data_IF_336449102149
#
_entry.id   IF_336449102149
#
_cell.length_a   1.000
_cell.length_b   1.000
_cell.length_c   1.000
_cell.angle_alpha   90.00
_cell.angle_beta   90.00
_cell.angle_gamma   90.00
#
_symmetry.space_group_name_H-M   'P 1'
#
loop_
_entity.id
_entity.type
_entity.pdbx_description
1 polymer ?
#
# COMPACT_ATOMS: atom_id res chain seq x y z
N UNK A 1 -5.65 37.40 -13.54
CA UNK A 1 -6.48 36.31 -12.57
C UNK A 1 -6.10 35.23 -12.40
N UNK A 2 -6.12 35.07 -12.04
CA UNK A 2 -5.38 33.49 -11.45
C UNK A 2 -6.52 32.45 -11.70
N UNK A 3 -6.53 31.39 -12.59
CA UNK A 3 -7.66 30.35 -12.82
C UNK A 3 -7.20 29.65 -11.88
N UNK A 4 -7.85 29.73 -10.69
CA UNK A 4 -8.18 28.89 -9.41
C UNK A 4 -8.11 27.14 -10.06
N UNK A 5 -7.40 26.10 -9.99
CA UNK A 5 -7.00 25.03 -10.13
C UNK A 5 -8.30 24.00 -9.46
N UNK A 6 -9.68 24.78 -9.26
CA UNK A 6 -10.75 23.92 -8.76
C UNK A 6 -11.55 23.84 -8.85
N UNK A 7 -11.97 24.60 -10.41
CA UNK A 7 -12.82 24.90 -11.08
C UNK A 7 -12.29 23.54 -12.41
N UNK A 8 -13.33 22.13 -12.36
CA UNK A 8 -13.70 21.29 -13.33
C UNK A 8 -14.30 22.31 -14.01
N UNK A 9 -13.80 22.96 -15.62
CA UNK A 9 -14.53 23.81 -16.48
C UNK A 9 -15.68 23.12 -17.09
N UNK A 10 -17.08 23.13 -17.62
CA UNK A 10 -17.72 22.98 -18.29
C UNK A 10 -16.81 21.92 -19.71
N UNK A 11 -15.82 22.53 -20.53
CA UNK A 11 -15.24 21.89 -21.51
C UNK A 11 -14.49 20.91 -21.61
N UNK A 12 -14.82 19.93 -20.55
CA UNK A 12 -13.98 18.84 -20.08
C UNK A 12 -14.71 17.54 -19.35
N UNK A 13 -15.70 16.94 -20.36
CA UNK A 13 -16.60 15.89 -19.88
C UNK A 13 -17.35 16.01 -18.81
N UNK A 14 -18.97 15.73 -18.61
CA UNK A 14 -19.35 15.77 -17.27
C UNK A 14 -19.98 14.39 -17.11
N UNK A 15 -20.45 13.83 -16.17
CA UNK A 15 -21.63 12.45 -15.94
C UNK A 15 -22.45 12.32 -14.85
N UNK A 16 -23.63 11.46 -15.14
CA UNK A 16 -24.65 11.39 -13.53
C UNK A 16 -24.74 9.83 -12.92
N UNK A 17 -24.63 9.67 -11.90
CA UNK A 17 -24.57 9.05 -10.45
C UNK A 17 -26.11 8.13 -10.35
N UNK A 18 -25.47 6.67 -10.32
CA UNK A 18 -26.54 5.64 -9.49
C UNK A 18 -25.93 4.92 -8.33
N UNK A 19 -26.73 4.41 -7.68
CA UNK A 19 -26.33 3.63 -6.28
C UNK A 19 -25.46 2.62 -6.16
N UNK A 20 -25.83 1.58 -7.59
CA UNK A 20 -25.46 0.39 -7.64
C UNK A 20 -23.73 -0.04 -7.46
N UNK A 21 -23.36 1.17 -7.87
CA UNK A 21 -21.75 1.08 -8.13
C UNK A 21 -20.71 1.00 -7.04
N UNK A 22 -21.22 1.09 -5.96
CA UNK A 22 -19.59 1.01 -4.92
C UNK A 22 -19.32 -0.11 -4.67
N UNK A 23 -19.63 -1.48 -5.06
CA UNK A 23 -19.22 -2.38 -5.08
C UNK A 23 -18.22 -3.18 -6.64
N UNK A 24 -18.91 -2.53 -7.87
CA UNK A 24 -17.29 -2.00 -8.92
C UNK A 24 -16.05 -1.32 -8.51
N UNK A 25 -16.25 0.20 -7.97
CA UNK A 25 -15.68 0.57 -7.06
C UNK A 25 -14.24 -0.10 -6.42
N UNK A 26 -14.94 -0.84 -5.45
CA UNK A 26 -14.00 -1.75 -4.58
C UNK A 26 -13.08 -2.79 -5.39
N UNK A 27 -13.73 -3.51 -6.09
CA UNK A 27 -13.76 -4.88 -6.94
C UNK A 27 -12.36 -4.28 -8.23
N UNK A 28 -12.50 -2.92 -8.49
CA UNK A 28 -11.43 -2.42 -9.26
C UNK A 28 -10.17 -1.57 -8.40
N UNK A 29 -10.35 -0.76 -7.50
CA UNK A 29 -9.35 -0.84 -6.22
C UNK A 29 -8.57 -2.11 -6.04
N UNK A 30 -9.32 -2.64 -5.52
CA UNK A 30 -8.74 -4.60 -5.50
C UNK A 30 -8.05 -5.10 -6.31
N UNK A 31 -7.83 -4.71 -7.62
CA UNK A 31 -7.03 -5.15 -9.03
C UNK A 31 -5.95 -4.28 -9.02
N UNK A 32 -6.24 -2.89 -8.55
CA UNK A 32 -5.05 -1.67 -8.75
C UNK A 32 -4.22 -1.95 -7.10
N UNK A 33 -4.51 -1.98 -6.74
CA UNK A 33 -3.66 -2.22 -5.19
C UNK A 33 -2.48 -3.76 -5.12
N UNK A 34 -1.30 -3.00 -5.28
CA UNK A 34 -0.58 -4.74 -5.05
C UNK A 34 -0.61 -5.25 -4.13
N UNK A 35 -1.19 -4.54 -2.77
CA UNK A 35 -0.84 -5.07 -1.29
C UNK A 35 -2.31 -5.86 -1.48
N UNK A 36 -3.61 -5.07 -1.89
CA UNK A 36 -4.61 -6.16 -1.78
C UNK A 36 -4.77 -7.49 -2.85
N UNK A 37 -3.72 -7.50 -4.01
CA UNK A 37 -3.50 -8.23 -4.93
C UNK A 37 -2.72 -9.76 -4.07
N UNK A 38 -1.49 -9.40 -2.92
CA UNK A 38 -0.64 -10.30 -2.33
C UNK A 38 -0.75 -10.73 -1.07
N UNK A 39 -1.30 -9.71 0.07
CA UNK A 39 -2.19 -9.68 0.95
C UNK A 39 -3.29 -11.29 1.41
N UNK A 40 -3.62 -11.62 2.18
CA UNK A 40 -4.62 -12.59 2.26
C UNK A 40 -5.80 -11.45 3.16
N UNK A 41 -7.04 -11.39 2.49
CA UNK A 41 -8.56 -11.04 3.03
C UNK A 41 -8.93 -11.50 3.77
N UNK A 42 -9.14 -10.81 5.19
CA UNK A 42 -9.96 -11.00 6.29
C UNK A 42 -11.03 -10.28 6.52
N UNK A 43 -12.03 -11.69 7.19
CA UNK A 43 -13.20 -9.94 7.55
C UNK A 43 -12.88 -9.56 8.52
N UNK A 44 -13.26 -8.04 8.69
CA UNK A 44 -12.88 -7.06 9.63
C UNK A 44 -14.01 -6.71 10.26
N UNK A 45 -14.63 -6.18 11.27
CA UNK A 45 -15.39 -5.56 12.10
C UNK A 45 -14.99 -4.78 12.49
N UNK A 46 -16.11 -3.73 12.67
CA UNK A 46 -15.55 -2.15 13.02
C UNK A 46 -14.69 -1.88 14.56
N UNK A 47 -15.05 -2.66 15.63
CA UNK A 47 -14.39 -3.15 16.68
C UNK A 47 -12.56 -3.28 16.42
N UNK A 48 -12.62 -3.90 15.07
CA UNK A 48 -11.16 -4.79 14.58
C UNK A 48 -10.79 -5.77 14.81
N UNK A 49 -10.24 -6.61 14.71
CA UNK A 49 -9.79 -8.00 15.55
C UNK A 49 -8.42 -8.47 16.05
N UNK A 50 -8.83 -8.84 17.38
CA UNK A 50 -7.74 -9.15 18.12
C UNK A 50 -6.97 -10.70 17.79
N UNK A 51 -5.74 -10.73 17.50
CA UNK A 51 -5.42 -12.10 17.09
C UNK A 51 -4.14 -12.36 17.58
N UNK A 52 -4.43 -13.86 18.39
CA UNK A 52 -3.41 -14.23 19.33
C UNK A 52 -1.96 -14.84 18.56
N UNK A 53 -1.07 -14.82 19.11
CA UNK A 53 0.16 -15.08 18.24
C UNK A 53 0.75 -15.98 19.26
N UNK A 54 0.99 -16.74 18.91
CA UNK A 54 2.01 -18.35 19.53
C UNK A 54 3.33 -18.13 19.29
N UNK A 55 3.95 -17.30 20.36
CA UNK A 55 5.67 -17.30 20.05
C UNK A 55 6.27 -19.07 19.65
N UNK A 56 6.96 -18.79 18.56
CA UNK A 56 7.67 -20.53 18.37
C UNK A 56 7.49 -21.56 19.56
N UNK A 57 7.35 -22.93 19.37
CA UNK A 57 7.54 -23.54 20.36
C UNK A 57 9.04 -23.96 20.04
N UNK A 58 9.86 -24.57 21.30
CA UNK A 58 10.79 -24.88 21.31
C UNK A 58 11.28 -26.05 20.63
N UNK A 59 12.15 -26.30 19.63
CA UNK A 59 12.45 -27.53 19.04
C UNK A 59 11.84 -29.28 20.25
N UNK A 60 11.48 -30.05 20.19
CA UNK A 60 11.30 -30.95 20.38
C UNK A 60 12.54 -31.67 20.93
N UNK A 61 12.90 -32.19 21.84
CA UNK A 61 14.27 -32.56 22.13
C UNK A 61 13.89 -34.38 22.17
N UNK A 62 15.40 -34.93 21.69
CA UNK A 62 15.12 -36.58 21.67
C UNK A 62 15.23 -36.83 23.56
N UNK A 63 14.33 -37.99 23.55
CA UNK A 63 14.32 -38.42 25.18
C UNK A 63 14.64 -39.85 25.34
N UNK A 64 15.25 -40.37 25.90
CA UNK A 64 15.75 -41.83 26.17
C UNK A 64 14.62 -42.40 26.73
N UNK A 65 14.54 -43.74 26.95
CA UNK A 65 13.17 -44.39 27.28
C UNK A 65 13.65 -44.28 28.79
N UNK A 66 12.65 -44.03 29.31
CA UNK A 66 11.78 -44.16 30.69
C UNK A 66 13.01 -42.36 31.56
N UNK A 67 13.34 -41.91 30.86
CA UNK A 67 13.76 -40.33 30.81
C UNK A 67 12.82 -39.25 30.90
N UNK A 68 13.03 -38.48 31.89
CA UNK A 68 11.98 -37.28 32.16
C UNK A 68 12.33 -36.58 30.99
N UNK A 69 10.64 -35.78 30.33
CA UNK A 69 10.71 -35.35 29.15
C UNK A 69 10.78 -33.39 29.56
N UNK A 70 11.44 -32.83 28.53
CA UNK A 70 10.92 -31.44 28.75
C UNK A 70 9.47 -30.52 29.07
N UNK A 71 9.56 -29.59 29.76
CA UNK A 71 8.38 -29.06 29.79
C UNK A 71 8.44 -27.90 29.45
N UNK A 72 7.78 -27.28 28.29
CA UNK A 72 8.14 -25.64 27.67
C UNK A 72 6.72 -25.01 28.15
N UNK A 73 6.89 -23.40 28.52
CA UNK A 73 6.06 -22.96 28.53
C UNK A 73 5.47 -21.98 27.75
N UNK A 74 4.53 -22.40 26.93
CA UNK A 74 3.79 -21.36 25.98
C UNK A 74 3.42 -19.87 26.03
N UNK A 75 4.51 -18.77 25.52
CA UNK A 75 4.46 -17.50 25.18
C UNK A 75 3.55 -17.23 24.39
N UNK A 76 2.14 -16.55 24.61
CA UNK A 76 1.18 -15.39 23.87
C UNK A 76 1.50 -14.39 23.62
N UNK A 77 1.63 -13.73 22.35
CA UNK A 77 1.91 -12.63 22.09
C UNK A 77 0.31 -12.43 21.59
N UNK A 78 -0.26 -10.93 21.63
CA UNK A 78 -1.33 -10.62 20.51
C UNK A 78 -1.08 -9.13 19.71
N UNK A 79 -1.69 -9.47 19.13
CA UNK A 79 -1.97 -8.38 17.68
C UNK A 79 -3.30 -7.55 17.35
N UNK A 80 -3.42 -6.66 17.25
CA UNK A 80 -4.90 -6.01 17.08
C UNK A 80 -5.04 -5.64 15.86
N UNK A 81 -5.59 -6.10 14.47
CA UNK A 81 -5.45 -5.40 13.31
C UNK A 81 -7.05 -4.23 13.79
N UNK A 82 -6.59 -3.03 13.59
CA UNK A 82 -7.67 -1.44 13.80
C UNK A 82 -7.45 -1.33 12.44
N UNK A 83 -9.25 -1.05 11.86
CA UNK A 83 -9.74 -0.37 10.94
C UNK A 83 -9.24 1.31 10.87
N UNK A 84 -9.24 1.31 10.09
CA UNK A 84 -8.44 2.81 9.60
C UNK A 84 -9.47 3.57 8.72
N UNK A 85 -9.66 4.85 8.80
CA UNK A 85 -10.87 5.75 7.67
C UNK A 85 -9.77 6.30 6.23
N UNK A 86 -9.61 5.63 5.14
CA UNK A 86 -9.08 6.30 3.97
C UNK A 86 -10.29 7.28 3.54
N UNK A 87 -10.27 8.74 3.25
CA UNK A 87 -11.32 9.55 2.63
C UNK A 87 -10.99 10.54 1.76
N UNK A 88 -11.58 10.47 0.71
CA UNK A 88 -11.21 11.65 -0.55
C UNK A 88 -12.50 12.43 -0.86
N UNK A 89 -12.14 13.98 -0.92
CA UNK A 89 -13.98 14.74 -1.15
C UNK A 89 -13.37 14.87 -2.91
N UNK A 90 -14.07 14.49 -3.80
CA UNK A 90 -14.43 15.23 -5.28
C UNK A 90 -14.96 15.95 -5.52
N UNK A 91 -15.03 17.11 -5.38
CA UNK A 91 -15.64 18.55 -6.38
C UNK A 91 -16.01 18.57 -7.36
N UNK A 92 -17.42 18.79 -8.41
CA UNK A 92 -17.41 19.02 -9.65
C UNK A 92 -18.46 20.04 -9.62
N UNK A 93 -18.56 20.85 -10.63
CA UNK A 93 -19.75 21.96 -10.84
C UNK A 93 -20.90 21.34 -11.04
N UNK A 94 -22.43 21.46 -11.07
CA UNK A 94 -23.29 21.41 -10.67
C UNK A 94 -23.82 21.22 -12.76
N UNK A 95 -23.58 22.12 -13.78
CA UNK A 95 -23.82 22.61 -14.74
C UNK A 95 -23.08 21.35 -15.43
N UNK A 96 -21.96 20.58 -15.01
CA UNK A 96 -21.14 19.13 -15.51
C UNK A 96 -21.99 18.42 -15.19
N UNK A 97 -22.50 17.79 -14.02
CA UNK A 97 -23.69 16.66 -13.79
C UNK A 97 -24.67 17.04 -15.10
N UNK A 98 -25.14 17.68 -15.36
CA UNK A 98 -26.23 17.73 -16.68
C UNK A 98 -25.50 17.27 -18.17
N UNK A 99 -24.33 17.63 -18.57
CA UNK A 99 -24.14 17.48 -19.91
C UNK A 99 -23.26 15.96 -20.20
N UNK A 100 -23.23 15.14 -18.95
CA UNK A 100 -22.67 14.17 -19.03
C UNK A 100 -22.81 12.55 -18.35
N UNK A 101 -23.17 12.12 -19.53
CA UNK A 101 -23.65 10.40 -19.12
C UNK A 101 -22.46 9.92 -18.77
N UNK A 102 -21.05 9.89 -18.99
CA UNK A 102 -19.80 9.60 -18.55
C UNK A 102 -18.89 9.60 -17.62
N UNK A 103 -19.30 11.15 -16.93
CA UNK A 103 -18.50 11.17 -15.50
C UNK A 103 -19.26 9.98 -14.79
N UNK A 104 -20.01 9.86 -13.99
CA UNK A 104 -19.95 8.61 -13.20
C UNK A 104 -18.83 8.25 -13.54
N UNK A 105 -18.98 6.93 -14.75
CA UNK A 105 -17.81 5.78 -14.56
C UNK A 105 -15.98 6.61 -14.81
N UNK A 106 -15.82 7.99 -15.09
CA UNK A 106 -14.81 8.50 -14.10
C UNK A 106 -14.04 8.86 -13.01
N UNK A 107 -15.22 9.26 -12.25
CA UNK A 107 -15.29 9.65 -10.94
C UNK A 107 -15.29 8.28 -10.36
N UNK A 108 -15.88 7.25 -10.80
CA UNK A 108 -15.76 5.72 -9.96
C UNK A 108 -13.78 5.43 -10.83
N UNK A 109 -13.83 5.41 -11.48
CA UNK A 109 -12.44 5.37 -11.83
C UNK A 109 -11.65 5.55 -11.20
N UNK A 110 -11.47 6.84 -11.00
CA UNK A 110 -10.68 7.82 -10.25
C UNK A 110 -11.08 7.75 -8.69
N UNK A 111 -12.18 7.54 -8.06
CA UNK A 111 -12.46 6.81 -6.94
C UNK A 111 -11.74 5.56 -6.54
N UNK A 112 -11.55 4.55 -7.44
CA UNK A 112 -11.16 3.48 -7.27
C UNK A 112 -9.59 3.24 -7.36
N UNK A 113 -8.75 4.45 -8.13
CA UNK A 113 -7.23 4.02 -8.07
C UNK A 113 -6.97 4.84 -7.16
N UNK A 114 -7.68 6.14 -6.49
CA UNK A 114 -7.31 6.71 -5.16
C UNK A 114 -7.20 6.01 -3.58
N UNK A 115 -8.59 5.30 -4.29
CA UNK A 115 -8.47 4.28 -2.55
C UNK A 115 -6.88 3.23 -2.80
N UNK A 116 -6.85 2.58 -4.08
CA UNK A 116 -5.90 2.00 -4.21
C UNK A 116 -4.35 2.39 -4.34
N UNK A 117 -4.52 3.98 -4.44
CA UNK A 117 -3.10 4.80 -4.29
C UNK A 117 -2.98 4.74 -2.71
N UNK A 118 -4.11 4.98 -1.98
CA UNK A 118 -4.00 5.31 -0.47
C UNK A 118 -3.57 4.04 0.05
N UNK A 119 -4.33 2.99 0.01
CA UNK A 119 -3.42 1.67 0.63
C UNK A 119 -2.48 1.45 -0.03
N UNK A 120 -1.50 1.38 -1.02
CA UNK A 120 -0.35 1.05 -1.00
C UNK A 120 0.57 2.15 -0.73
N UNK A 121 0.22 3.20 -0.44
CA UNK A 121 1.01 4.11 -0.23
C UNK A 121 0.99 4.54 1.67
N UNK A 122 0.08 3.87 2.59
CA UNK A 122 -0.25 4.41 3.55
C UNK A 122 0.72 2.80 4.20
N UNK A 123 0.01 1.73 3.37
CA UNK A 123 0.87 0.15 4.15
C UNK A 123 2.21 -0.22 4.09
N UNK A 124 2.34 -0.17 2.10
CA UNK A 124 3.65 -0.36 1.76
C UNK A 124 4.81 0.86 1.73
N UNK A 125 4.56 1.65 1.77
CA UNK A 125 5.41 3.17 1.65
C UNK A 125 5.63 3.83 2.73
N UNK A 126 4.44 3.64 3.72
CA UNK A 126 4.09 4.55 4.97
C UNK A 126 4.55 5.95 4.52
N UNK A 127 3.70 6.51 3.25
CA UNK A 127 4.14 7.75 2.57
C UNK A 127 2.63 8.59 2.84
N UNK A 128 1.87 8.08 3.52
CA UNK A 128 0.46 9.15 3.95
C UNK A 128 0.90 8.41 5.36
N UNK A 129 0.84 9.55 6.30
CA UNK A 129 0.54 9.69 7.46
C UNK A 129 -0.66 9.01 8.03
N UNK A 130 -0.43 8.54 9.13
CA UNK A 130 -2.09 7.64 10.07
C UNK A 130 -2.50 8.64 11.37
N UNK A 131 -2.93 9.60 11.21
CA UNK A 131 -3.19 10.51 12.26
C UNK A 131 -4.01 10.15 13.70
N UNK A 132 -3.42 9.57 14.94
CA UNK A 132 -4.02 8.57 15.74
C UNK A 132 -4.43 7.56 15.76
N UNK A 133 -3.34 6.78 14.48
CA UNK A 133 -3.49 5.40 14.60
C UNK A 133 -2.35 4.68 15.34
N UNK A 134 -2.18 4.46 16.45
CA UNK A 134 -1.42 4.07 17.64
C UNK A 134 -2.10 2.46 17.26
N UNK A 135 -0.98 1.22 16.88
CA UNK A 135 -1.37 0.31 16.68
C UNK A 135 -1.99 -0.36 15.02
N UNK A 136 -1.86 0.83 14.26
CA UNK A 136 -1.68 0.29 12.74
C UNK A 136 -0.40 -0.33 12.83
N UNK A 137 -0.37 -1.41 11.40
CA UNK A 137 1.07 -2.13 11.28
C UNK A 137 0.88 -1.85 9.89
N UNK A 138 2.10 -1.49 9.36
CA UNK A 138 2.68 -0.83 7.87
C UNK A 138 4.16 -2.10 7.66
N UNK A 139 4.15 -1.88 6.37
CA UNK A 139 5.41 -2.95 6.23
C UNK A 139 6.63 -1.48 6.01
N UNK A 140 6.67 -0.31 5.89
CA UNK A 140 7.27 0.71 5.87
C UNK A 140 8.57 0.50 6.73
N UNK A 141 8.10 0.09 7.96
CA UNK A 141 9.06 -0.22 8.70
C UNK A 141 9.65 -1.85 9.19
N UNK A 142 9.62 -2.64 8.63
CA UNK A 142 10.56 -3.90 8.02
C UNK A 142 12.00 -3.60 7.36
N UNK A 143 12.38 -4.60 7.88
CA UNK A 143 13.86 -5.09 7.24
C UNK A 143 14.21 -4.08 5.70
N UNK A 144 15.60 -3.74 5.66
CA UNK A 144 15.57 -2.89 4.79
C UNK A 144 16.84 -3.48 3.68
N UNK A 145 17.10 -3.64 2.45
CA UNK A 145 17.75 -4.51 1.66
C UNK A 145 18.28 -3.58 0.54
N UNK A 146 19.14 -2.33 0.36
CA UNK A 146 19.93 -1.98 -0.47
C UNK A 146 20.38 -2.68 -2.29
N UNK A 147 19.43 -2.35 -3.04
CA UNK A 147 19.40 -2.60 -4.26
C UNK A 147 20.37 -1.06 -5.16
N UNK A 148 20.97 -0.23 -4.46
CA UNK A 148 21.60 0.87 -4.91
C UNK A 148 22.61 0.78 -6.20
N UNK A 149 23.27 -0.57 -5.91
CA UNK A 149 24.36 -0.72 -6.85
C UNK A 149 24.13 -1.68 -7.70
N UNK A 150 22.57 -2.18 -7.99
CA UNK A 150 22.27 -2.89 -9.20
C UNK A 150 22.97 -4.42 -9.78
N UNK A 151 23.75 -4.62 -8.23
CA UNK A 151 24.41 -5.90 -8.55
C UNK A 151 23.75 -7.07 -8.27
N UNK A 152 23.76 -8.11 -8.42
CA UNK A 152 22.77 -9.49 -8.94
C UNK A 152 22.93 -9.75 -7.06
N UNK A 153 24.26 -9.55 -6.64
CA UNK A 153 24.11 -10.15 -5.01
C UNK A 153 23.37 -9.15 -3.96
N UNK A 154 23.06 -8.02 -4.50
CA UNK A 154 22.08 -6.97 -3.56
C UNK A 154 20.78 -7.47 -3.95
N UNK A 155 20.23 -8.20 -5.02
CA UNK A 155 18.70 -8.72 -5.38
C UNK A 155 18.97 -10.15 -4.73
N UNK A 156 19.81 -10.66 -4.65
CA UNK A 156 19.98 -11.95 -3.82
C UNK A 156 19.94 -11.59 -2.15
N UNK A 157 20.14 -10.54 -1.56
CA UNK A 157 19.90 -10.53 -0.62
C UNK A 157 18.40 -10.27 0.22
N UNK A 158 17.32 -9.64 -1.09
CA UNK A 158 16.31 -10.05 -0.94
C UNK A 158 15.74 -11.44 -0.36
N UNK A 159 16.11 -12.30 -1.03
CA UNK A 159 15.66 -13.38 -1.11
C UNK A 159 16.39 -13.98 0.22
N UNK A 160 17.51 -13.77 0.44
CA UNK A 160 18.23 -14.51 1.78
C UNK A 160 17.54 -13.87 3.00
N UNK A 161 17.88 -12.64 2.97
CA UNK A 161 17.37 -12.21 4.15
C UNK A 161 15.68 -12.44 4.87
N UNK A 162 14.74 -12.95 3.89
CA UNK A 162 13.64 -13.87 4.30
C UNK A 162 13.95 -15.07 4.66
N UNK A 163 14.42 -15.63 3.96
CA UNK A 163 14.72 -17.24 3.81
C UNK A 163 15.01 -17.34 5.43
N UNK A 164 16.35 -16.69 6.22
CA UNK A 164 17.05 -16.43 6.93
C UNK A 164 16.31 -15.71 8.23
N UNK A 165 14.94 -15.45 7.87
CA UNK A 165 14.24 -15.49 9.04
C UNK A 165 12.61 -16.51 9.01
N UNK A 166 13.44 -17.71 8.46
CA UNK A 166 12.56 -18.42 8.18
C UNK A 166 11.37 -18.46 7.58
N UNK A 167 10.99 -17.85 6.47
CA UNK A 167 10.00 -16.75 5.37
C UNK A 167 10.33 -17.51 4.20
N UNK A 168 8.99 -17.53 3.32
CA UNK A 168 8.93 -17.87 2.64
C UNK A 168 8.86 -16.52 1.09
N UNK A 169 9.68 -16.50 0.48
CA UNK A 169 9.94 -15.22 -0.83
C UNK A 169 8.83 -15.77 -1.84
N UNK A 170 7.60 -15.26 -1.57
CA UNK A 170 6.11 -15.18 -2.30
C UNK A 170 5.68 -14.58 -3.51
N UNK A 171 6.18 -13.17 -2.83
CA UNK A 171 5.45 -12.39 -3.22
C UNK A 171 6.66 -10.83 -3.12
N UNK A 172 6.63 -10.18 -4.48
CA UNK A 172 7.31 -8.53 -4.51
C UNK A 172 6.36 -7.68 -5.03
N UNK A 173 6.04 -7.12 -4.39
CA UNK A 173 5.04 -5.37 -4.67
C UNK A 173 6.73 -4.44 -5.07
N UNK A 174 6.30 -4.21 -6.28
CA UNK A 174 7.96 -3.24 -7.05
C UNK A 174 7.18 -1.92 -7.50
N UNK A 175 7.82 -1.03 -6.99
CA UNK A 175 7.24 0.12 -7.78
C UNK A 175 8.23 0.09 -9.37
N UNK A 176 7.71 1.43 -10.21
CA UNK A 176 8.22 1.70 -11.81
C UNK A 176 9.98 1.58 -11.55
N UNK A 177 10.24 2.44 -10.66
CA UNK A 177 11.62 2.75 -10.62
C UNK A 177 12.38 1.71 -10.12
N UNK A 178 11.69 0.70 -8.76
CA UNK A 178 11.95 -0.61 -8.75
C UNK A 178 12.63 -1.72 -10.07
N UNK A 179 11.25 -1.26 -10.52
CA UNK A 179 11.12 -2.57 -11.98
C UNK A 179 12.38 -2.00 -12.22
N UNK A 180 12.73 -0.62 -13.08
CA UNK A 180 13.85 -0.46 -13.20
C UNK A 180 15.31 -0.39 -13.17
N UNK A 181 15.14 -0.85 -11.94
CA UNK A 181 16.51 -1.19 -10.99
C UNK A 181 17.09 -2.73 -11.44
N UNK A 182 15.39 -3.62 -11.47
CA UNK A 182 15.62 -4.61 -11.51
C UNK A 182 15.70 -5.40 -13.07
N UNK A 183 15.26 -4.35 -14.08
CA UNK A 183 15.67 -4.95 -15.46
C UNK A 183 16.92 -4.19 -15.84
N UNK A 184 17.49 -3.29 -15.25
CA UNK A 184 18.88 -2.87 -15.39
C UNK A 184 20.28 -3.63 -14.60
N UNK A 185 20.18 -4.56 -13.91
CA UNK A 185 20.63 -5.05 -13.23
C UNK A 185 21.29 -6.27 -14.07
N UNK A 186 22.75 -6.32 -14.10
CA UNK A 186 23.67 -6.98 -14.75
C UNK A 186 24.86 -7.74 -13.47
N UNK A 187 24.92 -9.33 -14.36
CA UNK A 187 26.44 -9.86 -13.83
C UNK A 187 27.31 -9.18 -14.03
N UNK A 188 28.15 -10.17 -13.00
CA UNK A 188 29.81 -9.59 -13.46
C UNK A 188 30.17 -9.76 -14.91
N UNK A 189 29.53 -10.25 -15.47
CA UNK A 189 30.16 -10.26 -17.13
C UNK A 189 29.24 -8.55 -17.88
N UNK A 190 28.55 -8.14 -17.49
CA UNK A 190 27.44 -7.34 -18.11
C UNK A 190 26.44 -8.22 -18.99
N UNK A 191 26.00 -9.39 -17.82
CA UNK A 191 24.67 -9.99 -18.96
C UNK A 191 23.56 -10.08 -18.00
N UNK A 192 22.50 -9.36 -18.92
CA UNK A 192 21.02 -8.82 -18.40
C UNK A 192 20.91 -10.20 -17.07
N UNK A 193 20.22 -10.29 -15.93
CA UNK A 193 19.73 -10.84 -15.36
C UNK A 193 18.43 -11.24 -15.50
N UNK A 194 17.67 -10.34 -16.04
CA UNK A 194 15.92 -10.35 -15.97
C UNK A 194 15.68 -9.88 -17.55
N UNK A 195 15.42 -11.09 -18.57
CA UNK A 195 14.74 -10.70 -19.70
C UNK A 195 13.52 -11.17 -19.62
N UNK A 196 12.98 -9.32 -19.91
CA UNK A 196 11.15 -9.89 -20.38
C UNK A 196 10.89 -10.35 -21.77
N UNK A 197 10.27 -11.20 -21.39
CA UNK A 197 9.62 -11.66 -22.97
C UNK A 197 9.21 -10.39 -23.34
N UNK A 198 9.78 -10.85 -24.83
CA UNK A 198 9.19 -9.52 -25.78
C UNK A 198 7.55 -9.68 -25.84
N UNK A 199 6.84 -9.24 -25.82
CA UNK A 199 5.19 -8.54 -26.08
C UNK A 199 4.52 -9.67 -24.66
N UNK A 200 5.08 -9.74 -23.55
CA UNK A 200 4.86 -10.29 -22.03
C UNK A 200 3.89 -9.04 -21.03
N UNK A 201 2.78 -8.92 -21.37
CA UNK A 201 1.94 -7.94 -20.38
C UNK A 201 2.00 -7.96 -19.03
N UNK A 202 2.64 -9.30 -18.24
CA UNK A 202 3.36 -9.78 -17.35
C UNK A 202 4.41 -9.79 -16.71
N UNK A 203 4.83 -9.39 -15.53
CA UNK A 203 5.93 -8.55 -15.28
C UNK A 203 7.17 -10.38 -14.50
N UNK A 204 5.95 -11.16 -15.01
CA UNK A 204 6.71 -12.49 -14.38
C UNK A 204 7.07 -12.57 -12.85
N UNK A 205 8.26 -13.61 -13.22
CA UNK A 205 8.66 -14.08 -11.39
C UNK A 205 10.15 -13.36 -11.32
N UNK A 206 10.63 -12.79 -10.01
CA UNK A 206 12.10 -13.34 -9.66
C UNK A 206 11.90 -13.60 -8.21
N UNK A 207 13.27 -15.04 -8.34
CA UNK A 207 13.50 -16.16 -7.27
C UNK A 207 12.83 -16.49 -7.16
N UNK A 208 11.42 -17.17 -8.15
CA UNK A 208 10.20 -17.72 -8.11
C UNK A 208 8.79 -16.91 -7.26
N UNK A 209 9.48 -15.79 -6.93
CA UNK A 209 8.16 -14.91 -6.71
C UNK A 209 7.42 -14.11 -7.28
N UNK A 210 5.74 -14.44 -7.03
CA UNK A 210 5.07 -13.01 -8.14
C UNK A 210 5.37 -11.64 -7.84
N UNK A 211 5.67 -11.02 -9.20
CA UNK A 211 5.98 -9.52 -8.98
C UNK A 211 4.48 -8.98 -9.11
N UNK A 212 4.23 -8.33 -8.60
CA UNK A 212 3.07 -7.70 -8.81
C UNK A 212 3.63 -5.87 -8.91
N UNK A 213 3.10 -5.06 -9.56
CA UNK A 213 3.60 -3.48 -10.12
C UNK A 213 2.74 -2.36 -9.10
N UNK A 214 3.41 -1.82 -7.86
CA UNK A 214 2.98 -0.19 -7.41
C UNK A 214 3.13 0.35 -7.54
N UNK A 215 2.93 1.66 -8.27
CA UNK A 215 3.14 2.69 -9.09
C UNK A 215 2.98 3.61 -7.86
N UNK A 216 2.48 3.33 -6.89
CA UNK A 216 2.56 4.10 -5.84
C UNK A 216 2.83 4.25 -4.19
N UNK A 217 3.67 2.78 -4.23
CA UNK A 217 4.10 2.48 -3.20
C UNK A 217 5.53 3.18 -3.38
N UNK A 218 5.90 4.39 -4.35
CA UNK A 218 6.99 4.81 -4.18
C UNK A 218 7.03 5.50 -3.23
N UNK A 219 8.92 5.87 -2.45
CA UNK A 219 8.64 6.72 -1.27
C UNK A 219 9.99 7.35 -1.87
N UNK A 220 9.92 8.61 -1.76
CA UNK A 220 11.19 9.73 -2.52
C UNK A 220 12.06 9.42 -1.15
N UNK A 221 13.47 9.42 -1.60
CA UNK A 221 14.77 9.63 -0.33
C UNK A 221 14.73 11.11 -0.10
N UNK A 222 14.77 10.88 1.44
CA UNK A 222 15.00 12.75 2.23
C UNK A 222 16.10 12.40 3.22
N UNK A 223 16.68 13.61 2.27
CA UNK A 223 17.97 14.25 3.17
C UNK A 223 18.30 14.87 4.33
N UNK A 224 18.85 14.14 4.84
CA UNK A 224 19.13 15.15 6.23
C UNK A 224 19.01 16.47 6.42
N UNK A 225 18.43 17.00 7.17
CA UNK A 225 18.25 18.19 7.51
C UNK A 225 17.76 18.97 8.61
N UNK A 226 18.19 20.15 9.33
CA UNK A 226 17.51 20.60 10.73
C UNK A 226 18.73 20.39 11.37
N UNK A 227 18.63 20.71 13.13
CA UNK A 227 19.22 20.00 14.17
C UNK A 227 18.66 19.65 15.35
N UNK A 228 18.71 19.30 16.08
CA UNK A 228 18.42 18.87 17.63
C UNK A 228 16.94 18.35 17.60
N UNK A 229 16.25 18.20 18.10
CA UNK A 229 14.60 17.44 18.38
C UNK A 229 13.70 17.99 16.77
N UNK A 230 14.22 18.64 16.27
CA UNK A 230 13.55 18.98 14.80
C UNK A 230 14.74 18.10 13.74
N UNK A 231 14.98 17.52 13.82
CA UNK A 231 15.96 17.02 12.57
C UNK A 231 15.78 15.90 11.97
N UNK A 232 15.29 16.19 10.87
CA UNK A 232 14.98 14.83 10.02
C UNK A 232 16.70 14.17 9.43
N UNK A 233 16.12 12.64 9.70
CA UNK A 233 16.91 11.82 8.92
C UNK A 233 17.13 11.34 7.71
N UNK A 234 18.17 11.27 7.24
CA UNK A 234 18.21 10.48 5.77
C UNK A 234 17.76 9.41 5.40
N UNK A 235 16.44 9.22 5.07
CA UNK A 235 16.21 7.81 4.12
C UNK A 235 16.14 8.01 2.78
N UNK A 236 16.81 6.45 2.34
CA UNK A 236 16.54 6.33 0.92
C UNK A 236 15.89 6.36 0.42
N UNK A 237 15.62 6.26 -0.79
CA UNK A 237 13.87 6.22 -1.32
C UNK A 237 13.29 4.60 -1.67
N UNK A 238 12.35 4.27 -1.33
CA UNK A 238 11.26 2.85 -1.23
C UNK A 238 11.04 2.77 -2.70
N UNK A 239 11.70 1.42 -3.12
CA UNK A 239 11.72 1.08 -4.46
C UNK A 239 10.16 -0.41 -4.75
N UNK A 240 10.43 -0.69 -3.61
CA UNK A 240 9.32 -2.34 -3.19
C UNK A 240 9.36 -2.63 -1.92
N UNK A 241 8.73 -3.58 -1.95
CA UNK A 241 8.42 -4.33 -0.37
C UNK A 241 8.33 -6.22 -0.97
N UNK A 242 9.58 -7.19 -0.49
CA UNK A 242 9.70 -8.31 -0.83
C UNK A 242 9.17 -9.30 0.28
N UNK A 243 8.78 -10.38 0.47
CA UNK A 243 8.74 -10.85 1.54
C UNK A 243 7.33 -12.15 1.53
N UNK A 244 7.26 -12.81 2.65
CA UNK A 244 5.84 -13.77 2.94
C UNK A 244 4.80 -13.40 3.20
N UNK A 245 3.83 -13.08 1.88
CA UNK A 245 2.87 -12.38 2.10
C UNK A 245 1.42 -13.28 2.78
N UNK A 246 1.85 -14.68 2.76
CA UNK A 246 0.93 -15.71 4.21
C UNK A 246 1.17 -14.97 5.15
N UNK A 247 1.55 -13.94 5.33
CA UNK A 247 1.97 -13.26 7.26
C UNK A 247 1.14 -12.43 6.68
N UNK A 248 0.71 -11.57 5.99
CA UNK A 248 0.02 -10.23 5.84
C UNK A 248 -1.23 -10.63 5.37
N UNK A 249 -2.39 -9.70 6.04
CA UNK A 249 -3.52 -9.81 6.47
C UNK A 249 -4.50 -8.35 5.79
N UNK A 250 -5.15 -8.33 5.04
CA UNK A 250 -6.25 -6.92 5.31
C UNK A 250 -7.63 -7.32 5.12
N UNK A 251 -8.16 -6.40 5.60
CA UNK A 251 -9.72 -6.36 5.68
C UNK A 251 -10.36 -5.49 5.72
N UNK A 252 -11.91 -5.34 5.69
CA UNK A 252 -12.64 -4.23 5.13
C UNK A 252 -13.72 -4.19 6.09
N UNK A 253 -14.14 -3.09 6.90
CA UNK A 253 -15.37 -3.38 7.75
C UNK A 253 -16.45 -2.79 7.16
N UNK A 254 -16.23 -1.91 5.97
CA UNK A 254 -17.51 -1.57 4.95
C UNK A 254 -16.76 -1.15 3.55
N UNK A 255 -17.31 -1.75 2.48
CA UNK A 255 -16.84 -1.05 1.20
C UNK A 255 -16.57 0.30 0.72
N UNK A 256 -16.70 0.94 -0.41
CA UNK A 256 -16.76 1.96 -0.10
C UNK A 256 -18.11 2.66 -0.10
N UNK A 257 -18.20 3.38 0.74
CA UNK A 257 -19.50 4.64 0.74
C UNK A 257 -18.73 5.81 0.02
N UNK A 258 -20.03 6.08 -1.00
CA UNK A 258 -20.20 6.94 -1.73
C UNK A 258 -21.24 8.27 -0.95
N UNK A 259 -21.23 9.54 -0.62
CA UNK A 259 -22.24 10.49 0.24
C UNK A 259 -21.91 11.45 -1.07
N UNK A 260 -23.40 11.91 -1.42
CA UNK A 260 -23.11 13.35 -2.29
C UNK A 260 -24.03 14.43 -1.63
N UNK A 261 -23.49 15.25 -1.76
CA UNK A 261 -23.83 17.22 -1.19
C UNK A 261 -24.02 18.72 -1.83
N UNK A 262 -24.76 19.32 -2.13
CA UNK A 262 -24.75 20.51 -2.53
C UNK A 262 -24.33 21.81 -1.44
N UNK A 263 -24.71 21.41 -0.74
CA UNK A 263 -24.99 22.21 0.81
C UNK A 263 -23.61 22.84 1.26
N UNK A 264 -22.92 21.69 1.24
CA UNK A 264 -21.62 21.59 2.27
C UNK A 264 -20.30 23.13 2.28
N UNK A 265 -19.48 23.21 2.58
CA UNK A 265 -18.92 24.11 2.99
C UNK A 265 -17.35 23.18 3.06
N UNK A 266 -16.18 23.26 1.71
CA UNK A 266 -15.01 22.24 2.02
C UNK A 266 -13.61 22.72 2.16
N UNK A 267 -13.10 22.61 2.79
CA UNK A 267 -11.46 23.45 2.92
C UNK A 267 -10.54 22.58 2.03
N UNK A 268 -9.94 22.86 1.06
CA UNK A 268 -8.48 23.23 0.31
C UNK A 268 -7.27 23.57 0.57
N UNK A 269 -6.68 22.71 1.81
CA UNK A 269 -5.26 23.85 2.05
C UNK A 269 -6.03 25.10 2.67
N UNK A 270 -5.81 26.16 2.25
CA UNK A 270 -6.18 27.46 3.27
C UNK A 270 -7.66 27.88 2.54
N UNK A 271 -7.80 27.77 1.24
CA UNK A 271 -9.39 27.60 0.43
C UNK A 271 -10.70 27.29 1.16
N UNK A 272 -11.70 27.83 1.31
CA UNK A 272 -12.98 27.74 2.04
C UNK A 272 -13.60 27.42 0.67
N UNK A 273 -14.31 26.44 0.13
CA UNK A 273 -15.51 26.63 -0.76
C UNK A 273 -16.87 26.52 -0.34
N UNK A 274 -17.43 26.95 -0.43
CA UNK A 274 -19.15 27.12 -0.14
C UNK A 274 -19.59 26.69 -1.54
N UNK A 275 -20.18 25.09 -1.55
CA UNK A 275 -20.98 24.32 -2.49
C UNK A 275 -22.07 25.29 -2.97
N UNK A 276 -22.97 25.60 -2.71
CA UNK A 276 -24.28 26.45 -2.81
C UNK A 276 -23.69 27.66 -3.42
N UNK A 277 -23.09 28.51 -2.73
CA UNK A 277 -22.62 30.07 -3.69
C UNK A 277 -21.84 30.10 -4.97
N UNK A 278 -21.44 27.98 -5.27
CA UNK A 278 -20.57 27.71 -6.62
C UNK A 278 -21.56 27.69 -7.35
N UNK A 279 -22.73 26.72 -7.31
CA UNK A 279 -23.21 25.90 -7.65
C UNK A 279 -22.22 24.15 -8.38
N UNK A 280 -22.25 24.03 -6.92
CA UNK A 280 -20.79 22.67 -7.21
C UNK A 280 -21.62 21.81 -6.05
N UNK A 281 -21.60 20.50 -6.40
CA UNK A 281 -21.26 19.47 -5.84
C UNK A 281 -20.53 18.45 -5.06
N UNK A 282 -20.19 17.87 -4.36
CA UNK A 282 -19.07 17.39 -3.81
C UNK A 282 -19.83 15.94 -3.36
N UNK A 283 -18.68 14.87 -4.02
CA UNK A 283 -18.71 13.17 -3.21
C UNK A 283 -17.91 13.16 -2.20
N UNK A 284 -18.16 12.38 -1.56
CA UNK A 284 -17.61 12.10 -0.31
C UNK A 284 -17.11 10.24 -0.55
N UNK A 285 -16.12 9.90 -1.28
CA UNK A 285 -15.54 8.67 -0.91
C UNK A 285 -14.87 8.48 0.29
N UNK A 286 -15.33 7.18 0.66
CA UNK A 286 -14.89 6.74 2.45
C UNK A 286 -14.86 5.80 2.27
N UNK A 287 -13.75 4.56 2.87
CA UNK A 287 -13.49 3.38 2.86
C UNK A 287 -12.86 3.00 4.78
N UNK A 288 -13.13 2.02 4.86
CA UNK A 288 -12.18 1.68 6.31
C UNK A 288 -11.58 0.29 5.70
N UNK A 289 -10.39 0.51 5.90
CA UNK A 289 -9.28 -1.16 5.91
C UNK A 289 -8.94 -1.35 7.10
N UNK A 290 -7.84 -2.01 7.39
CA UNK A 290 -7.24 -2.73 8.39
C UNK A 290 -6.46 -3.09 7.48
N UNK A 291 -4.89 -2.96 8.25
CA UNK A 291 -4.07 -4.19 7.29
C UNK A 291 -3.09 -4.49 9.08
N UNK A 292 -2.88 -5.71 9.15
CA UNK A 292 -1.68 -6.64 10.26
C UNK A 292 -0.62 -7.86 9.74
N UNK A 293 0.54 -7.26 9.90
CA UNK A 293 1.78 -8.36 9.84
C UNK A 293 1.89 -9.13 10.69
N UNK A 294 1.86 -10.17 10.29
CA UNK A 294 2.27 -11.49 11.91
C UNK A 294 3.44 -11.16 12.56
N UNK A 295 4.77 -11.20 11.47
CA UNK A 295 6.00 -11.32 11.37
C UNK A 295 6.30 -10.34 10.39
N UNK A 296 6.71 -8.89 11.25
CA UNK A 296 7.63 -8.35 10.02
C UNK A 296 9.10 -8.37 9.39
N UNK A 297 9.52 -9.47 10.33
CA UNK A 297 11.01 -10.01 9.91
C UNK A 297 11.07 -11.00 8.78
N UNK A 298 10.25 -11.47 8.31
CA UNK A 298 9.88 -12.23 6.97
C UNK A 298 9.62 -10.87 5.85
N UNK A 299 9.78 -9.78 6.32
CA UNK A 299 9.51 -8.94 4.58
C UNK A 299 10.96 -8.05 4.63
N UNK A 300 11.02 -7.12 3.66
CA UNK A 300 11.89 -6.80 3.31
C UNK A 300 11.28 -5.58 2.34
N UNK A 301 11.84 -4.33 2.88
CA UNK A 301 11.59 -3.37 2.26
C UNK A 301 12.83 -3.08 1.22
N UNK A 302 12.83 -2.91 -0.32
CA UNK A 302 13.66 -2.73 -0.96
C UNK A 302 13.86 -1.36 -1.55
N UNK A 303 15.11 -0.96 -0.75
CA UNK A 303 15.69 0.35 -0.54
C UNK A 303 16.58 0.80 -1.98
N UNK A 304 16.49 1.78 -2.62
CA UNK A 304 17.65 2.39 -4.02
C UNK A 304 18.57 3.17 -3.38
N UNK A 305 18.87 4.52 -4.05
CA UNK A 305 19.51 5.99 -3.48
C UNK A 305 19.07 6.27 -2.45
N UNK A 306 20.03 7.28 -1.44
CA UNK A 306 19.85 8.22 -0.49
C UNK A 306 19.63 9.56 -1.29
N UNK A 307 18.74 10.48 -0.38
CA UNK A 307 19.04 11.93 -1.06
C UNK A 307 20.20 12.10 -1.60
N UNK A 308 20.95 13.51 -2.27
CA UNK A 308 21.71 13.72 -2.87
C UNK A 308 22.24 15.03 -1.87
#
# INVERSE_FOLDING_TARGET
>A
MANNALDVSRLTNGVILTPEMSSEIWTDSIKQSALTQLATRVNLPGKGVKWQTLNAPNAAEGVGETAEKPVVDPSFGSKTMIPYKLAQIITVSEEFTRDAANLWNAVQAQASEAIAQAIDKTFLAGTIPLPGADGVDTLADAQTVSVKNGKYVDFVKIATTVLDNNGDLNGIAITNKGLAKFLSAVDENGRPLMVPGVGSTELGSAFGARMIKSPWGYKEAVAASGSGASAVQAAPEVLGVAGDWTQAYYGTVQGIRIKMTDTATVKKGATTINLWQRNMIAFLVETEVGFIVRDKSKFVVITGDNAA
#
